data_IF_834254275452
#
_entry.id   IF_834254275452
#
_cell.length_a   1.000
_cell.length_b   1.000
_cell.length_c   1.000
_cell.angle_alpha   90.00
_cell.angle_beta   90.00
_cell.angle_gamma   90.00
#
_symmetry.space_group_name_H-M   'P 1'
#
loop_
_entity.id
_entity.type
_entity.pdbx_description
1 polymer ?
#
# COMPACT_ATOMS: atom_id res chain seq x y z
N UNK A 1 26.23 -19.70 8.95
CA UNK A 1 25.90 -19.11 6.60
C UNK A 1 24.67 -19.69 6.83
N UNK A 2 24.24 -20.78 6.40
CA UNK A 2 23.28 -21.69 6.31
C UNK A 2 22.07 -21.22 7.02
N UNK A 3 22.34 -20.88 8.45
CA UNK A 3 20.78 -20.47 9.20
C UNK A 3 20.65 -18.52 9.17
N UNK A 4 21.41 -18.04 8.26
CA UNK A 4 21.12 -17.14 8.35
C UNK A 4 20.44 -16.62 6.59
N UNK A 5 20.93 -17.35 5.67
CA UNK A 5 20.14 -17.61 4.59
C UNK A 5 18.85 -18.06 4.78
N UNK A 6 18.03 -18.71 5.89
CA UNK A 6 17.20 -19.52 5.90
C UNK A 6 15.91 -19.32 6.75
N UNK A 7 17.11 -17.64 6.93
CA UNK A 7 15.80 -16.38 8.08
C UNK A 7 15.84 -15.13 7.02
N UNK A 8 17.01 -15.22 6.03
CA UNK A 8 17.14 -13.77 5.46
C UNK A 8 16.57 -14.09 4.15
N UNK A 9 16.59 -15.07 3.17
CA UNK A 9 15.73 -15.59 2.03
C UNK A 9 14.31 -15.18 1.95
N UNK A 10 13.27 -15.57 3.26
CA UNK A 10 11.83 -15.03 3.15
C UNK A 10 12.14 -13.61 3.49
N UNK A 11 12.73 -12.77 4.03
CA UNK A 11 12.54 -11.64 4.13
C UNK A 11 12.64 -10.83 2.04
N UNK A 12 13.95 -11.38 1.81
CA UNK A 12 14.40 -10.82 0.63
C UNK A 12 12.91 -11.21 -0.25
N UNK A 13 12.02 -12.28 -0.67
CA UNK A 13 11.33 -12.46 -1.06
C UNK A 13 10.18 -11.64 -0.77
N UNK A 14 9.95 -11.16 0.49
CA UNK A 14 8.58 -10.14 0.89
C UNK A 14 9.35 -8.73 0.02
N UNK A 15 10.56 -8.51 -0.08
CA UNK A 15 11.00 -7.14 -0.17
C UNK A 15 10.82 -7.03 -1.68
N UNK A 16 11.54 -8.24 -2.24
CA UNK A 16 10.92 -8.44 -3.98
C UNK A 16 9.66 -8.30 -4.62
N UNK A 17 8.46 -8.83 -3.43
CA UNK A 17 7.26 -8.89 -4.00
C UNK A 17 6.89 -7.51 -4.23
N UNK A 18 6.93 -6.59 -3.27
CA UNK A 18 6.63 -5.55 -2.95
C UNK A 18 7.13 -4.56 -4.65
N UNK A 19 8.76 -5.15 -4.73
CA UNK A 19 8.80 -4.01 -6.16
C UNK A 19 8.46 -4.74 -7.30
N UNK A 20 8.27 -5.92 -7.26
CA UNK A 20 6.94 -6.61 -8.45
C UNK A 20 6.03 -5.93 -8.49
N UNK A 21 5.32 -5.79 -7.48
CA UNK A 21 3.64 -4.99 -7.20
C UNK A 21 4.01 -3.49 -7.89
N UNK A 22 4.66 -2.75 -7.41
CA UNK A 22 5.23 -0.94 -7.72
C UNK A 22 5.19 -1.44 -9.27
N UNK A 23 6.21 -1.99 -10.02
CA UNK A 23 6.60 -2.36 -11.07
C UNK A 23 5.67 -3.15 -12.28
N UNK A 24 4.47 -3.69 -11.68
CA UNK A 24 3.32 -4.21 -12.61
C UNK A 24 2.31 -3.16 -12.30
N UNK A 25 2.19 -2.26 -11.08
CA UNK A 25 1.25 -1.30 -11.30
C UNK A 25 1.71 0.12 -12.43
N UNK A 26 2.73 -0.01 -12.66
CA UNK A 26 3.14 1.34 -13.00
C UNK A 26 2.89 0.76 -14.64
N UNK A 27 3.61 -0.43 -14.69
CA UNK A 27 3.24 -0.91 -16.37
C UNK A 27 1.69 -0.76 -16.99
N UNK A 28 1.18 -1.37 -16.12
CA UNK A 28 -0.82 -1.12 -16.05
C UNK A 28 -0.95 -0.14 -16.04
N UNK A 29 -0.96 0.82 -15.59
CA UNK A 29 -0.84 2.68 -15.74
C UNK A 29 -0.10 3.21 -16.94
N UNK A 30 1.01 2.92 -17.20
CA UNK A 30 1.41 3.27 -18.23
C UNK A 30 0.71 2.89 -19.42
N UNK A 31 0.32 1.70 -19.51
CA UNK A 31 -0.59 1.75 -20.89
C UNK A 31 -1.94 2.23 -20.98
N UNK A 32 -2.59 3.40 -19.84
CA UNK A 32 -3.32 3.61 -20.49
C UNK A 32 -2.91 5.77 -20.42
N UNK A 33 -1.94 5.88 -19.73
CA UNK A 33 -1.60 7.48 -19.84
C UNK A 33 -0.79 7.76 -19.32
N UNK A 34 0.70 8.41 -19.07
CA UNK A 34 1.46 8.88 -18.58
C UNK A 34 1.21 9.62 -17.09
N UNK A 35 0.44 10.53 -17.19
CA UNK A 35 -0.50 10.96 -16.23
C UNK A 35 -0.81 10.03 -14.92
N UNK A 36 -1.39 9.17 -15.32
CA UNK A 36 -1.68 8.66 -14.12
C UNK A 36 -0.61 7.80 -13.66
N UNK A 37 0.75 7.70 -14.02
CA UNK A 37 1.64 7.21 -13.77
C UNK A 37 2.33 8.19 -12.41
N UNK A 38 2.24 9.10 -13.05
CA UNK A 38 2.50 10.57 -12.51
C UNK A 38 1.48 10.86 -11.31
N UNK A 39 0.43 10.49 -11.45
CA UNK A 39 -0.27 10.71 -9.79
C UNK A 39 -0.12 9.27 -9.15
N UNK A 40 0.35 8.06 -9.90
CA UNK A 40 0.70 7.11 -9.11
C UNK A 40 2.36 7.94 -7.90
N UNK A 41 3.00 8.18 -9.12
CA UNK A 41 4.07 8.94 -8.18
C UNK A 41 4.03 9.79 -7.04
N UNK A 42 2.96 10.83 -7.23
CA UNK A 42 2.37 11.39 -5.86
C UNK A 42 2.08 10.69 -4.95
N UNK A 43 1.12 9.67 -5.14
CA UNK A 43 0.70 8.89 -4.19
C UNK A 43 1.60 8.10 -3.11
N UNK A 44 2.75 7.71 -4.08
CA UNK A 44 3.55 6.60 -2.63
C UNK A 44 4.48 7.80 -2.49
N UNK A 45 4.95 9.36 -3.07
CA UNK A 45 5.26 10.02 -2.09
C UNK A 45 4.30 10.27 -0.45
N UNK A 46 3.40 10.62 -0.63
CA UNK A 46 2.92 10.92 0.53
C UNK A 46 2.31 9.86 1.08
N UNK A 47 2.05 7.97 0.46
CA UNK A 47 2.12 7.59 1.51
C UNK A 47 3.05 6.90 2.27
N UNK A 48 4.46 7.00 2.06
CA UNK A 48 6.02 7.00 2.54
C UNK A 48 5.96 8.05 3.53
N UNK A 49 5.32 8.97 3.34
CA UNK A 49 5.31 10.16 4.81
C UNK A 49 4.09 9.52 6.04
N UNK A 50 3.45 8.96 4.99
CA UNK A 50 2.00 8.32 6.44
C UNK A 50 2.30 6.85 6.84
N UNK A 51 3.09 5.98 6.13
CA UNK A 51 3.47 4.93 6.52
C UNK A 51 4.68 5.08 7.43
N UNK A 52 5.56 5.85 7.63
CA UNK A 52 6.94 5.92 8.47
C UNK A 52 6.20 5.66 9.75
N UNK A 53 5.42 6.10 10.36
CA UNK A 53 5.31 5.98 11.90
C UNK A 53 4.58 4.39 11.88
N UNK A 54 3.98 3.92 11.31
CA UNK A 54 3.32 2.67 11.13
C UNK A 54 4.81 1.46 10.94
N UNK A 55 6.09 1.56 9.99
CA UNK A 55 6.76 0.98 9.76
C UNK A 55 7.77 0.68 11.14
N UNK A 56 7.94 2.20 12.04
CA UNK A 56 8.88 2.46 13.07
C UNK A 56 7.90 1.52 14.22
N UNK A 57 6.19 1.70 13.87
CA UNK A 57 6.19 0.87 15.12
C UNK A 57 5.75 -0.93 14.90
N UNK A 58 6.00 -0.94 13.26
CA UNK A 58 6.03 -2.64 13.03
C UNK A 58 7.61 -2.73 13.55
N UNK A 59 8.66 -2.43 13.57
CA UNK A 59 9.80 -2.41 14.24
C UNK A 59 10.02 -2.67 15.73
N UNK A 60 9.09 -1.52 16.59
CA UNK A 60 8.98 -2.12 17.69
C UNK A 60 8.62 -3.07 18.26
N UNK A 61 7.51 -3.46 17.59
CA UNK A 61 6.43 -4.71 17.90
C UNK A 61 7.13 -5.77 18.05
N UNK A 62 8.31 -6.16 17.12
CA UNK A 62 8.90 -7.59 16.93
C UNK A 62 10.07 -7.73 17.81
N UNK A 63 10.52 -7.01 19.23
CA UNK A 63 11.50 -7.77 19.65
C UNK A 63 9.89 -7.98 20.91
N UNK A 64 9.64 -6.92 21.16
CA UNK A 64 7.86 -7.17 22.44
C UNK A 64 7.63 -8.41 22.05
N UNK A 65 7.06 -8.73 20.83
CA UNK A 65 6.40 -10.49 20.60
C UNK A 65 7.06 -11.15 20.87
N UNK A 66 8.71 -10.79 20.51
CA UNK A 66 9.58 -12.34 20.30
C UNK A 66 9.54 -12.38 21.85
N UNK A 67 9.68 -11.86 22.58
CA UNK A 67 10.01 -11.84 23.84
C UNK A 67 9.29 -12.53 25.22
N UNK A 68 8.34 -11.97 24.76
CA UNK A 68 6.79 -12.65 25.40
C UNK A 68 6.78 -13.60 24.90
N UNK A 69 6.61 -14.01 23.72
CA UNK A 69 6.14 -15.32 23.17
C UNK A 69 7.18 -16.59 23.37
N UNK A 70 8.77 -16.04 23.78
CA UNK A 70 9.93 -17.28 24.21
C UNK A 70 9.21 -17.09 25.84
N UNK A 71 8.82 -16.20 26.61
CA UNK A 71 8.29 -16.78 27.82
C UNK A 71 7.18 -17.25 28.24
N UNK A 72 6.60 -17.81 26.88
CA UNK A 72 5.26 -18.19 26.99
C UNK A 72 4.03 -17.49 27.35
N UNK A 73 4.22 -16.00 27.52
CA UNK A 73 2.99 -14.97 28.12
C UNK A 73 2.02 -14.82 26.40
N UNK A 74 1.47 -15.84 26.43
CA UNK A 74 0.53 -15.11 25.16
C UNK A 74 -0.04 -14.17 25.25
N UNK A 75 -0.96 -13.80 26.57
CA UNK A 75 -2.06 -13.08 27.21
C UNK A 75 -1.48 -11.54 26.70
N UNK A 76 -0.08 -11.34 26.49
CA UNK A 76 1.16 -9.66 26.51
C UNK A 76 1.12 -10.06 24.45
N UNK A 77 1.65 -11.09 24.32
CA UNK A 77 1.32 -11.28 22.71
C UNK A 77 0.17 -10.17 22.44
N UNK A 78 -0.92 -10.96 22.76
CA UNK A 78 -2.68 -11.13 22.04
C UNK A 78 -2.88 -9.41 22.24
N UNK A 79 -2.58 -8.66 23.65
CA UNK A 79 -2.20 -7.47 24.07
C UNK A 79 -1.38 -6.36 23.40
N UNK A 80 -0.34 -6.41 23.19
CA UNK A 80 0.71 -5.92 21.99
C UNK A 80 0.14 -5.74 20.91
N UNK A 81 -0.40 -6.88 20.04
CA UNK A 81 -1.30 -7.44 19.03
C UNK A 81 -2.10 -6.36 18.40
N UNK A 82 -3.18 -6.12 19.30
CA UNK A 82 -4.24 -5.33 19.57
C UNK A 82 -4.02 -4.19 19.84
N UNK A 83 -3.40 -3.70 20.41
CA UNK A 83 -3.19 -2.23 20.96
C UNK A 83 -2.04 -1.87 19.16
N UNK A 84 -1.00 -2.64 18.73
CA UNK A 84 -1.03 -2.17 17.62
C UNK A 84 -1.62 -2.51 16.57
N UNK A 85 -2.37 -2.99 16.39
CA UNK A 85 -3.94 -3.18 15.46
C UNK A 85 -4.63 -1.68 15.72
N UNK A 86 -4.93 -1.39 16.95
CA UNK A 86 -5.60 -0.28 17.21
C UNK A 86 -4.97 1.02 16.93
N UNK A 87 -3.82 0.99 17.13
CA UNK A 87 -3.10 2.17 16.78
C UNK A 87 -2.83 2.49 15.47
N UNK A 88 -2.41 1.85 14.95
CA UNK A 88 -2.00 1.96 13.32
C UNK A 88 -3.11 1.52 12.34
N UNK A 89 -4.54 1.37 12.90
CA UNK A 89 -5.68 1.69 12.23
C UNK A 89 -6.10 3.30 12.60
N UNK A 90 -6.04 3.70 13.46
CA UNK A 90 -6.19 5.06 14.56
C UNK A 90 -5.26 6.30 13.40
N UNK A 91 -3.90 5.57 13.41
CA UNK A 91 -3.00 6.53 12.86
C UNK A 91 -3.48 6.22 10.90
N UNK A 92 -4.11 5.22 10.52
CA UNK A 92 -4.38 5.38 8.97
C UNK A 92 -6.00 5.98 9.11
N UNK A 93 -6.69 6.26 9.67
CA UNK A 93 -7.63 6.70 9.82
C UNK A 93 -7.81 8.42 9.74
N UNK A 94 -6.44 9.47 9.84
CA UNK A 94 -6.02 10.31 9.81
C UNK A 94 -5.71 9.87 8.47
N UNK A 95 -4.94 8.95 8.13
CA UNK A 95 -4.22 9.46 6.93
C UNK A 95 -5.99 9.06 5.81
N UNK A 96 -6.27 8.19 5.81
CA UNK A 96 -8.10 8.08 5.15
C UNK A 96 -8.93 9.56 4.98
N UNK A 97 -8.78 10.07 6.17
CA UNK A 97 -9.39 11.10 5.76
C UNK A 97 -8.83 12.54 5.09
N UNK A 98 -7.36 12.93 5.06
CA UNK A 98 -6.53 13.44 4.58
C UNK A 98 -6.74 13.42 2.75
N UNK A 99 -6.88 11.76 2.93
CA UNK A 99 -6.79 11.23 1.08
C UNK A 99 -7.84 12.04 1.11
N UNK A 100 -9.05 11.68 1.36
CA UNK A 100 -10.39 11.56 0.93
C UNK A 100 -11.00 13.06 1.08
N UNK A 101 -10.37 13.51 1.98
CA UNK A 101 -10.88 15.00 2.15
C UNK A 101 -10.56 16.70 1.02
N UNK A 102 -9.03 15.90 0.84
CA UNK A 102 -7.82 16.95 0.76
C UNK A 102 -6.76 16.98 -0.62
N UNK A 103 -8.06 15.57 -1.40
CA UNK A 103 -6.67 15.16 -2.65
C UNK A 103 -6.14 16.42 -3.67
N UNK A 104 -7.00 16.98 -3.60
CA UNK A 104 -6.49 18.21 -4.11
C UNK A 104 -5.23 18.83 -3.90
N UNK A 105 -5.45 19.59 -2.78
CA UNK A 105 -4.40 20.03 -2.02
C UNK A 105 -3.00 18.56 -1.76
N UNK A 106 -3.17 17.96 -1.84
CA UNK A 106 -2.17 16.50 -1.89
C UNK A 106 -1.35 16.81 -3.37
N UNK A 107 -2.22 16.73 -4.19
CA UNK A 107 -1.43 16.46 -5.41
C UNK A 107 -1.28 18.25 -5.87
N UNK A 108 -1.60 19.47 -5.73
CA UNK A 108 -0.97 20.01 -6.29
C UNK A 108 -0.15 20.91 -5.55
N UNK A 109 0.58 20.16 -4.70
CA UNK A 109 2.19 20.15 -3.62
C UNK A 109 2.73 19.95 -4.66
N UNK A 110 2.95 18.76 -5.86
CA UNK A 110 3.85 18.38 -6.77
C UNK A 110 3.25 18.76 -7.94
N UNK A 111 2.63 19.19 -8.51
CA UNK A 111 1.54 19.54 -9.82
C UNK A 111 0.70 20.35 -10.12
N UNK A 112 1.02 20.83 -11.48
CA UNK A 112 0.01 21.92 -11.58
C UNK A 112 -0.92 21.17 -13.04
N UNK A 113 -0.56 20.33 -13.56
CA UNK A 113 -1.49 19.38 -14.70
C UNK A 113 -2.56 19.41 -14.33
N UNK A 114 -3.46 19.90 -15.09
CA UNK A 114 -4.97 19.40 -14.73
C UNK A 114 -5.47 18.06 -14.84
N UNK A 115 -4.46 17.15 -16.01
CA UNK A 115 -5.18 15.68 -16.30
C UNK A 115 -4.56 14.91 -14.98
N UNK A 116 -3.65 15.22 -14.62
CA UNK A 116 -2.64 14.43 -13.66
C UNK A 116 -3.38 14.62 -12.30
N UNK A 117 -4.44 16.02 -11.88
CA UNK A 117 -5.00 16.50 -10.70
C UNK A 117 -6.04 15.68 -11.01
N UNK A 118 -6.82 15.39 -12.06
CA UNK A 118 -8.42 15.24 -12.06
C UNK A 118 -8.27 13.76 -11.79
N UNK A 119 -7.20 12.88 -12.62
CA UNK A 119 -7.14 11.63 -12.05
C UNK A 119 -6.81 10.93 -11.20
N UNK A 120 -5.24 11.40 -10.31
CA UNK A 120 -4.88 11.85 -9.20
C UNK A 120 -6.41 11.81 -8.15
N UNK A 121 -7.26 12.80 -8.07
CA UNK A 121 -8.26 12.96 -7.06
C UNK A 121 -9.58 11.72 -6.96
N UNK A 122 -9.30 10.88 -8.18
CA UNK A 122 -10.36 10.43 -8.33
C UNK A 122 -9.09 8.62 -7.80
N UNK A 123 -8.40 8.73 -7.70
CA UNK A 123 -7.68 7.38 -7.31
C UNK A 123 -7.29 8.06 -6.02
N UNK A 124 -6.75 9.06 -5.28
CA UNK A 124 -6.67 9.42 -4.07
C UNK A 124 -7.46 9.10 -3.10
N UNK A 125 -8.89 8.87 -3.52
CA UNK A 125 -10.20 8.73 -2.77
C UNK A 125 -10.15 7.22 -2.74
N UNK A 126 -10.04 6.35 -3.19
CA UNK A 126 -10.53 5.54 -3.80
C UNK A 126 -8.97 4.41 -3.06
N UNK A 127 -7.88 4.95 -3.00
CA UNK A 127 -6.61 4.22 -2.61
C UNK A 127 -7.11 4.53 -0.44
N UNK A 128 -7.32 5.74 -0.58
CA UNK A 128 -7.57 6.35 0.83
C UNK A 128 -8.37 6.04 1.59
N UNK A 129 -9.27 4.74 1.06
CA UNK A 129 -9.99 4.42 1.71
C UNK A 129 -9.77 2.48 1.78
N UNK A 130 -8.80 2.38 1.28
CA UNK A 130 -8.19 0.89 1.54
C UNK A 130 -7.14 1.04 2.64
N UNK A 131 -6.59 2.20 3.39
CA UNK A 131 -5.62 2.50 4.42
C UNK A 131 -5.61 1.49 5.93
N UNK A 132 -7.11 2.09 5.63
CA UNK A 132 -7.65 1.19 7.42
C UNK A 132 -7.54 -0.49 7.51
N UNK A 133 -7.86 -1.24 5.82
CA UNK A 133 -8.08 -2.76 6.24
C UNK A 133 -6.49 -3.27 5.99
N UNK A 134 -5.82 -1.91 5.01
CA UNK A 134 -4.23 -2.49 5.05
C UNK A 134 -3.26 -2.23 6.15
N UNK A 135 -3.80 -1.90 7.36
CA UNK A 135 -3.27 -1.91 8.71
C UNK A 135 -3.04 -3.80 9.49
N UNK A 136 -4.27 -3.93 8.97
CA UNK A 136 -4.30 -5.72 9.35
C UNK A 136 -3.43 -6.29 8.71
N UNK A 137 -3.30 -6.21 7.36
CA UNK A 137 -2.32 -7.05 6.62
C UNK A 137 -1.07 -6.25 6.42
N UNK A 138 -0.97 -5.56 6.91
CA UNK A 138 0.99 -4.90 7.18
C UNK A 138 1.41 -5.90 8.80
N UNK A 139 0.27 -5.84 9.59
CA UNK A 139 0.86 -6.03 10.87
C UNK A 139 0.73 -7.65 11.25
N UNK A 140 -0.11 -8.57 11.00
CA UNK A 140 -0.01 -9.59 10.88
C UNK A 140 1.04 -10.59 10.63
N UNK A 141 1.58 -10.63 9.27
CA UNK A 141 2.80 -10.68 8.28
C UNK A 141 4.01 -10.27 9.74
N UNK A 142 4.52 -9.36 10.15
CA UNK A 142 5.16 -8.59 11.22
C UNK A 142 5.50 -9.86 12.51
N UNK A 143 4.21 -10.02 12.60
CA UNK A 143 3.67 -11.11 14.24
C UNK A 143 3.77 -12.43 13.81
N UNK A 144 3.57 -13.00 12.85
CA UNK A 144 4.44 -14.28 12.44
C UNK A 144 5.47 -14.16 12.21
N UNK A 145 6.57 -13.08 11.61
CA UNK A 145 8.08 -13.43 11.41
C UNK A 145 8.38 -13.19 12.82
N UNK A 146 7.48 -12.24 13.77
CA UNK A 146 8.44 -12.40 15.59
C UNK A 146 8.12 -13.26 15.71
N UNK A 147 7.24 -14.29 15.47
CA UNK A 147 7.00 -16.02 16.67
C UNK A 147 7.62 -16.95 16.00
N UNK A 148 8.90 -16.35 14.79
CA UNK A 148 9.52 -17.67 14.23
C UNK A 148 9.16 -17.85 12.98
N UNK A 149 7.68 -17.84 12.55
CA UNK A 149 7.19 -18.23 11.42
C UNK A 149 7.19 -17.52 10.05
N UNK A 150 8.54 -17.40 9.75
CA UNK A 150 9.00 -16.54 8.56
C UNK A 150 8.34 -17.17 7.40
N UNK A 151 7.91 -18.11 7.03
CA UNK A 151 7.43 -19.10 5.83
C UNK A 151 5.83 -18.27 5.73
N UNK A 152 5.07 -18.56 6.86
CA UNK A 152 4.03 -17.85 7.32
C UNK A 152 4.07 -16.65 6.70
N UNK A 153 4.95 -15.98 7.42
CA UNK A 153 4.77 -14.61 7.52
C UNK A 153 4.92 -14.14 5.32
N UNK A 154 6.31 -14.63 4.81
CA UNK A 154 6.20 -14.69 3.79
C UNK A 154 5.11 -14.94 2.59
N UNK A 155 4.41 -16.41 2.75
CA UNK A 155 3.67 -16.57 2.11
C UNK A 155 2.02 -15.54 1.95
N UNK A 156 2.15 -14.60 3.43
CA UNK A 156 1.35 -14.14 3.55
C UNK A 156 0.95 -12.74 3.05
N UNK A 157 2.70 -12.33 2.99
CA UNK A 157 2.86 -11.22 1.97
C UNK A 157 2.88 -11.55 0.86
N UNK A 158 3.35 -12.59 -0.15
CA UNK A 158 3.51 -12.54 -1.64
C UNK A 158 1.85 -13.19 -1.95
N UNK A 159 0.57 -13.57 -0.91
CA UNK A 159 -0.49 -13.42 -1.88
C UNK A 159 -0.95 -12.71 -1.29
N UNK A 160 -0.87 -11.90 -0.62
CA UNK A 160 -1.73 -10.27 -0.63
C UNK A 160 -1.39 -9.30 -1.51
N UNK A 161 0.63 -9.52 -1.83
CA UNK A 161 1.15 -8.54 -2.91
C UNK A 161 0.84 -8.91 -4.66
N UNK A 162 1.09 -10.24 -4.49
CA UNK A 162 0.89 -10.41 -5.78
C UNK A 162 -0.08 -11.12 -6.09
N UNK A 163 -0.85 -12.10 -5.73
CA UNK A 163 -2.16 -13.03 -5.57
C UNK A 163 -3.08 -12.19 -5.74
N UNK A 164 -3.23 -11.43 -4.49
CA UNK A 164 -4.74 -10.21 -4.76
C UNK A 164 -4.58 -9.31 -5.20
N UNK A 165 -3.32 -8.09 -5.31
CA UNK A 165 -3.13 -6.71 -5.67
C UNK A 165 -2.84 -6.79 -6.99
N UNK A 166 -2.16 -7.50 -7.26
CA UNK A 166 -1.55 -6.96 -9.16
C UNK A 166 -2.99 -7.47 -9.63
N UNK A 167 -3.55 -8.84 -9.84
CA UNK A 167 -4.68 -9.32 -10.48
C UNK A 167 -6.14 -8.11 -10.40
N UNK A 168 -6.33 -7.86 -9.24
CA UNK A 168 -7.21 -6.99 -8.51
C UNK A 168 -7.26 -5.48 -9.40
N UNK A 169 -5.80 -4.76 -9.62
CA UNK A 169 -5.26 -3.74 -10.06
C UNK A 169 -5.51 -3.63 -11.35
N UNK A 170 -5.32 -4.71 -11.88
CA UNK A 170 -5.53 -5.32 -13.44
C UNK A 170 -7.14 -5.58 -13.55
N UNK A 171 -8.15 -6.03 -12.98
CA UNK A 171 -9.00 -6.54 -13.49
C UNK A 171 -9.98 -4.86 -12.64
N UNK A 172 -9.65 -3.65 -12.11
CA UNK A 172 -10.07 -2.54 -12.02
C UNK A 172 -10.05 -1.73 -12.45
N UNK A 173 -8.70 -1.67 -13.20
CA UNK A 173 -8.33 -0.94 -14.54
C UNK A 173 -9.27 -1.14 -15.39
N UNK A 174 -9.72 -2.11 -16.15
CA UNK A 174 -10.85 -2.91 -16.82
C UNK A 174 -11.62 -1.90 -16.92
N UNK A 175 -12.33 -1.98 -15.12
CA UNK A 175 -13.60 -1.31 -15.33
C UNK A 175 -13.69 -0.10 -14.69
N UNK A 176 -12.84 0.19 -14.14
CA UNK A 176 -12.92 1.70 -13.60
C UNK A 176 -12.12 3.05 -14.67
N UNK A 177 -11.09 2.92 -14.60
CA UNK A 177 -10.35 3.50 -15.30
C UNK A 177 -10.56 3.91 -17.33
N UNK A 178 -11.11 2.86 -17.51
CA UNK A 178 -11.95 2.38 -18.74
C UNK A 178 -13.23 3.77 -18.68
N UNK A 179 -13.57 3.64 -18.30
CA UNK A 179 -15.43 4.85 -18.21
C UNK A 179 -14.37 6.10 -17.48
N UNK A 180 -13.74 6.40 -17.14
CA UNK A 180 -13.16 7.73 -16.72
C UNK A 180 -12.10 8.68 -18.24
N UNK A 181 -11.72 7.57 -18.50
CA UNK A 181 -10.56 7.82 -19.72
C UNK A 181 -11.60 8.09 -21.06
N UNK A 182 -12.48 7.19 -21.32
CA UNK A 182 -13.87 7.59 -22.41
C UNK A 182 -14.22 9.23 -22.05
N UNK A 183 -14.61 9.50 -20.54
CA UNK A 183 -14.98 10.52 -20.13
C UNK A 183 -14.30 11.91 -20.64
N UNK A 184 -12.91 11.81 -20.04
CA UNK A 184 -12.14 12.51 -20.53
C UNK A 184 -11.52 12.76 -21.79
N UNK A 185 -11.18 11.85 -22.86
CA UNK A 185 -10.62 11.86 -24.10
C UNK A 185 -11.78 12.62 -24.85
N UNK A 186 -13.14 13.01 -24.86
CA UNK A 186 -13.93 13.15 -25.95
C UNK A 186 -13.91 14.87 -25.86
N UNK A 187 -13.76 15.65 -24.88
CA UNK A 187 -13.95 16.86 -25.18
C UNK A 187 -12.62 17.47 -25.68
N UNK A 188 -11.42 16.49 -25.63
CA UNK A 188 -10.22 16.80 -26.35
C UNK A 188 -9.57 16.56 -27.86
N UNK A 189 -10.53 15.65 -28.35
CA UNK A 189 -10.41 15.06 -29.64
C UNK A 189 -11.40 16.04 -30.36
N UNK A 190 -12.79 16.99 -29.76
CA UNK A 190 -13.10 18.13 -30.69
C UNK A 190 -12.57 19.25 -30.58
N UNK A 191 -11.47 19.39 -30.07
CA UNK A 191 -10.84 20.93 -29.71
C UNK A 191 -9.49 20.35 -30.80
N UNK A 192 -9.31 19.60 -31.47
CA UNK A 192 -7.94 19.22 -32.39
C UNK A 192 -8.56 19.49 -33.82
N UNK A 193 -10.08 19.21 -33.76
CA UNK A 193 -11.01 19.51 -35.34
C UNK A 193 -10.98 20.56 -35.66
N UNK A 194 -11.35 21.66 -34.80
CA UNK A 194 -11.57 22.84 -35.13
C UNK A 194 -10.23 24.04 -34.67
#
# INVERSE_FOLDING_TARGET
>A
VAKIFRLGIPNILMQSAYTFYIFGLNLILASFCDEAVTALGIYYKWQTFFFIPLGAMQTCIVPVISYNYAARNIDRCKKTLTASVLFGAALMAVGTLIFVSLPLQLLRTFTSDALVIEIGTVGFRIIGLGFIPMVTSLIFPVFFQAVGSSLKSSALTVIRTVVLFVPLGYLFSRFGLSLSLIHISEPTRLRRIS
#
